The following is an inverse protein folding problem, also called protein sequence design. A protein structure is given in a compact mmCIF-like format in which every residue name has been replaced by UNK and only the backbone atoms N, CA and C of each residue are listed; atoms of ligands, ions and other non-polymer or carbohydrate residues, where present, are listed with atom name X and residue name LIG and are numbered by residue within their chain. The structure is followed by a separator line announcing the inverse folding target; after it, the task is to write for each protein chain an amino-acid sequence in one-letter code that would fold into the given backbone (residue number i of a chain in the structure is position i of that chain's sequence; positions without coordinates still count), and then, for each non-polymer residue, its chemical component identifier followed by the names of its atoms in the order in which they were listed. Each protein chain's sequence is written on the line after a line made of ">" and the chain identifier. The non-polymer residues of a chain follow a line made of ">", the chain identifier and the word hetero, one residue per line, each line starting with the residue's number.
data_IF_034442971098
#
_entry.id   IF_034442971098
#
_cell.length_a   1.000
_cell.length_b   1.000
_cell.length_c   1.000
_cell.angle_alpha   90.00
_cell.angle_beta   90.00
_cell.angle_gamma   90.00
#
_symmetry.space_group_name_H-M   'P 1'
#
loop_
_entity.id
_entity.type
_entity.pdbx_description
1 polymer ?
#
# COMPACT_ATOMS: atom_id res chain seq x y z
N UNK A 1 37.31 -44.93 -4.27
CA UNK A 1 37.67 -43.68 -3.23
C UNK A 1 38.29 -42.98 -4.02
N UNK A 2 37.20 -42.04 -4.40
CA UNK A 2 37.16 -40.72 -4.96
C UNK A 2 38.17 -39.69 -3.72
N UNK A 3 39.62 -38.97 -4.60
CA UNK A 3 40.36 -38.31 -3.71
C UNK A 3 40.05 -37.46 -3.27
N UNK A 4 40.77 -37.05 -2.02
CA UNK A 4 40.60 -35.82 -1.29
C UNK A 4 40.56 -34.27 -2.25
N UNK A 5 41.20 -34.56 -3.50
CA UNK A 5 41.52 -33.51 -4.71
C UNK A 5 39.72 -33.21 -5.78
N UNK A 6 39.57 -34.91 -5.81
CA UNK A 6 37.63 -34.25 -6.10
C UNK A 6 36.94 -33.91 -5.44
N UNK A 7 36.68 -34.05 -3.95
CA UNK A 7 35.71 -33.40 -3.25
C UNK A 7 36.04 -32.16 -2.73
N UNK A 8 37.14 -31.56 -3.05
CA UNK A 8 37.57 -30.13 -2.76
C UNK A 8 36.88 -29.47 -3.98
N UNK A 9 37.01 -29.98 -5.10
CA UNK A 9 36.71 -29.22 -6.12
C UNK A 9 35.52 -29.00 -6.33
N UNK A 10 34.59 -30.23 -6.05
CA UNK A 10 33.60 -30.36 -6.16
C UNK A 10 32.57 -29.10 -5.29
N UNK A 11 33.54 -29.25 -3.60
CA UNK A 11 33.16 -28.29 -2.83
C UNK A 11 32.92 -26.67 -3.18
N UNK A 12 34.17 -26.60 -4.11
CA UNK A 12 34.56 -25.46 -4.51
C UNK A 12 33.77 -24.76 -5.18
N UNK A 13 32.72 -25.23 -6.17
CA UNK A 13 32.02 -25.45 -7.61
C UNK A 13 30.63 -25.30 -6.59
N UNK A 14 30.55 -25.92 -5.40
CA UNK A 14 28.97 -25.88 -5.08
C UNK A 14 29.17 -24.26 -4.24
N UNK A 15 30.35 -24.17 -3.90
CA UNK A 15 30.51 -22.48 -2.98
C UNK A 15 30.64 -21.84 -4.06
N UNK A 16 30.75 -21.97 -4.88
CA UNK A 16 30.99 -20.30 -6.61
C UNK A 16 29.26 -20.55 -7.17
N UNK A 17 28.48 -21.71 -6.99
CA UNK A 17 26.87 -22.07 -7.18
C UNK A 17 26.49 -21.30 -6.27
N UNK A 18 26.72 -21.09 -4.38
CA UNK A 18 26.22 -20.68 -3.77
C UNK A 18 26.15 -18.75 -3.78
N UNK A 19 27.18 -18.57 -3.66
CA UNK A 19 27.77 -17.27 -4.25
C UNK A 19 27.07 -16.20 -5.28
N UNK A 20 26.64 -16.77 -6.70
CA UNK A 20 26.44 -16.89 -7.63
C UNK A 20 24.79 -16.59 -7.43
N UNK A 21 24.18 -17.07 -6.29
CA UNK A 21 22.97 -17.16 -6.79
C UNK A 21 22.24 -15.72 -7.08
N UNK A 22 21.19 -15.71 -7.81
CA UNK A 22 20.72 -13.75 -7.41
C UNK A 22 19.75 -13.58 -6.21
N UNK A 23 20.44 -14.13 -5.42
CA UNK A 23 19.27 -13.52 -3.98
C UNK A 23 20.70 -13.81 -2.75
N UNK A 24 20.46 -13.14 -1.71
CA UNK A 24 21.50 -13.45 -0.24
C UNK A 24 21.06 -15.18 0.00
N UNK A 25 22.10 -16.20 -0.14
CA UNK A 25 22.05 -17.16 0.24
C UNK A 25 22.43 -17.75 1.48
N UNK A 26 21.83 -18.62 2.46
CA UNK A 26 22.17 -18.95 3.86
C UNK A 26 21.28 -20.14 3.93
N UNK A 27 22.45 -21.14 5.15
CA UNK A 27 22.15 -22.09 5.35
C UNK A 27 22.01 -22.20 7.12
N UNK A 28 21.03 -22.74 7.61
CA UNK A 28 20.94 -22.48 9.20
C UNK A 28 20.73 -24.04 9.71
N UNK A 29 21.53 -24.77 11.18
CA UNK A 29 20.86 -25.31 11.69
C UNK A 29 19.44 -25.45 12.29
N UNK A 30 18.68 -26.28 12.16
CA UNK A 30 16.84 -26.72 12.79
C UNK A 30 17.15 -26.62 14.23
N UNK A 31 18.16 -25.73 14.50
CA UNK A 31 18.16 -26.17 16.43
C UNK A 31 17.33 -24.73 17.01
N UNK A 32 16.07 -24.61 17.13
CA UNK A 32 15.42 -23.42 17.83
C UNK A 32 16.13 -22.88 19.06
N UNK A 33 16.55 -23.99 19.63
CA UNK A 33 17.28 -23.37 21.23
C UNK A 33 18.38 -22.44 21.02
N UNK A 34 19.41 -22.77 20.11
CA UNK A 34 19.84 -22.10 20.16
C UNK A 34 19.67 -20.82 19.00
N UNK A 35 18.19 -20.33 18.49
CA UNK A 35 17.99 -19.25 17.30
C UNK A 35 18.75 -19.24 16.00
N UNK A 36 18.50 -20.88 16.05
CA UNK A 36 18.69 -21.36 14.13
C UNK A 36 20.10 -20.76 14.00
N UNK A 37 21.46 -21.54 14.22
CA UNK A 37 22.35 -21.18 14.08
C UNK A 37 23.08 -21.55 12.66
N UNK A 38 23.28 -20.28 11.97
CA UNK A 38 24.61 -20.16 10.70
C UNK A 38 25.34 -21.46 10.26
N UNK A 39 25.25 -21.77 9.46
CA UNK A 39 26.27 -23.13 8.97
C UNK A 39 26.48 -22.58 7.50
N UNK A 40 25.92 -21.69 7.23
CA UNK A 40 26.47 -21.02 5.59
C UNK A 40 25.68 -19.85 5.49
N UNK A 41 26.76 -18.53 5.02
CA UNK A 41 26.16 -17.59 4.48
C UNK A 41 27.06 -16.75 3.21
N UNK A 42 26.07 -16.60 2.36
CA UNK A 42 27.00 -16.03 1.21
C UNK A 42 27.25 -14.34 1.50
N UNK A 43 28.38 -14.12 0.82
CA UNK A 43 28.79 -12.65 0.44
C UNK A 43 27.36 -11.85 0.07
N UNK A 44 26.67 -12.59 -0.68
CA UNK A 44 25.72 -11.47 -1.31
C UNK A 44 24.55 -11.39 -0.52
N UNK A 45 24.08 -12.09 0.81
CA UNK A 45 23.18 -12.57 1.83
C UNK A 45 23.90 -10.66 2.88
N UNK A 46 25.37 -11.17 3.03
CA UNK A 46 25.74 -9.82 3.91
C UNK A 46 25.65 -8.32 3.12
N UNK A 47 26.01 -8.25 1.72
CA UNK A 47 25.76 -7.11 0.98
C UNK A 47 24.35 -6.51 1.19
N UNK A 48 23.16 -7.40 0.90
CA UNK A 48 22.07 -7.16 1.00
C UNK A 48 21.71 -6.82 2.66
N UNK A 49 21.96 -7.07 4.00
CA UNK A 49 21.64 -6.51 4.55
C UNK A 49 23.27 -5.16 5.25
N UNK A 50 24.22 -4.91 4.35
CA UNK A 50 25.22 -3.84 4.85
C UNK A 50 26.11 -4.34 5.54
N UNK A 51 26.06 -5.75 5.72
CA UNK A 51 27.57 -5.97 6.77
C UNK A 51 28.46 -6.32 6.36
N UNK A 52 29.90 -5.81 6.91
CA UNK A 52 30.52 -7.03 6.80
C UNK A 52 31.03 -8.13 7.60
N UNK A 53 31.72 -9.23 7.06
CA UNK A 53 31.56 -10.37 7.78
C UNK A 53 32.00 -10.63 9.06
N UNK A 54 32.80 -9.96 9.47
CA UNK A 54 33.80 -9.86 10.74
C UNK A 54 32.73 -9.28 11.91
N UNK A 55 31.98 -7.71 11.44
CA UNK A 55 31.29 -7.31 12.04
C UNK A 55 30.02 -8.06 12.73
N UNK A 56 29.19 -8.72 11.15
CA UNK A 56 28.13 -9.78 11.62
C UNK A 56 28.45 -10.90 12.41
N UNK A 57 29.64 -11.66 12.61
CA UNK A 57 29.94 -12.52 13.30
C UNK A 57 29.83 -12.11 14.88
N UNK A 58 30.58 -11.11 15.10
CA UNK A 58 30.70 -10.33 16.56
C UNK A 58 29.64 -10.24 16.84
N UNK A 59 28.57 -9.70 16.21
CA UNK A 59 27.41 -8.99 16.77
C UNK A 59 25.74 -10.08 16.79
N UNK A 60 25.89 -10.81 15.96
CA UNK A 60 24.86 -11.63 16.05
C UNK A 60 24.90 -12.80 16.76
N UNK A 61 26.36 -13.28 17.01
CA UNK A 61 26.35 -14.81 18.01
C UNK A 61 26.08 -15.70 17.24
N UNK A 62 26.00 -15.97 15.60
CA UNK A 62 25.96 -16.72 14.64
C UNK A 62 24.29 -17.33 14.63
N UNK A 63 23.48 -15.99 15.27
CA UNK A 63 22.28 -16.57 15.61
C UNK A 63 21.13 -15.90 14.59
N UNK A 64 20.64 -16.67 13.35
CA UNK A 64 19.41 -16.35 12.90
C UNK A 64 18.27 -15.50 13.33
N UNK A 65 17.56 -15.91 14.65
CA UNK A 65 16.68 -15.00 15.32
C UNK A 65 16.95 -13.45 15.65
N UNK A 66 17.64 -13.42 15.78
CA UNK A 66 18.37 -11.88 16.15
C UNK A 66 18.54 -11.22 14.72
N UNK A 67 18.52 -11.28 13.74
CA UNK A 67 18.32 -10.61 13.04
C UNK A 67 16.90 -10.32 12.43
N UNK A 68 16.24 -10.87 12.79
CA UNK A 68 14.34 -11.10 12.40
C UNK A 68 14.35 -9.95 13.58
N UNK A 69 13.25 -8.78 12.61
CA UNK A 69 12.56 -7.59 13.90
C UNK A 69 11.19 -8.37 14.44
N UNK A 70 11.76 -8.18 15.94
CA UNK A 70 10.57 -8.64 16.96
C UNK A 70 9.03 -8.95 16.50
N UNK A 71 8.21 -8.22 15.67
CA UNK A 71 7.15 -8.23 15.51
C UNK A 71 6.58 -9.34 14.49
N UNK A 72 8.16 -9.36 13.88
CA UNK A 72 8.08 -10.03 12.45
C UNK A 72 8.33 -11.97 12.89
N UNK A 73 9.04 -12.04 14.02
CA UNK A 73 9.10 -13.15 14.96
C UNK A 73 7.98 -13.73 15.45
N UNK A 74 7.18 -13.18 15.63
CA UNK A 74 5.57 -13.88 16.45
C UNK A 74 4.86 -14.23 15.26
N UNK A 75 4.72 -13.81 14.06
CA UNK A 75 4.21 -14.40 12.66
C UNK A 75 5.18 -15.30 11.97
N UNK A 76 6.38 -15.51 11.91
CA UNK A 76 7.27 -16.47 11.58
C UNK A 76 7.34 -17.44 12.64
N UNK A 77 6.85 -17.22 13.64
CA UNK A 77 6.45 -18.22 14.75
C UNK A 77 5.39 -19.41 14.41
N UNK A 78 4.73 -18.75 13.78
CA UNK A 78 3.03 -19.10 12.73
C UNK A 78 3.69 -20.32 11.94
N UNK A 79 4.55 -20.17 11.09
CA UNK A 79 4.70 -21.15 10.12
C UNK A 79 5.64 -22.12 10.69
N UNK A 80 6.12 -22.00 12.53
CA UNK A 80 6.96 -23.61 12.80
C UNK A 80 5.54 -24.06 13.63
N UNK A 81 4.75 -23.88 14.46
CA UNK A 81 3.29 -24.39 14.60
C UNK A 81 1.86 -25.30 14.08
N UNK A 82 2.95 -24.72 12.47
CA UNK A 82 2.31 -25.92 11.40
C UNK A 82 2.79 -27.18 11.38
N UNK A 83 3.87 -27.08 12.63
CA UNK A 83 4.24 -29.16 12.63
C UNK A 83 3.44 -30.24 12.32
N UNK A 84 2.10 -29.92 12.82
CA UNK A 84 1.04 -31.04 12.69
C UNK A 84 0.76 -31.19 11.40
N UNK A 85 0.70 -30.54 10.57
CA UNK A 85 -0.35 -30.60 9.26
C UNK A 85 0.87 -31.28 7.76
N UNK A 86 2.09 -31.20 8.15
CA UNK A 86 3.33 -31.97 6.87
C UNK A 86 3.22 -30.80 5.81
N UNK A 87 2.48 -29.50 5.91
CA UNK A 87 2.56 -28.74 5.19
C UNK A 87 4.14 -27.90 5.28
N UNK A 88 5.01 -28.31 4.94
CA UNK A 88 6.57 -27.66 4.69
C UNK A 88 5.89 -27.43 3.35
N UNK A 89 6.04 -26.25 3.18
CA UNK A 89 5.99 -25.77 1.76
C UNK A 89 4.65 -25.13 1.14
N UNK A 90 3.71 -24.12 1.85
CA UNK A 90 2.99 -23.88 1.29
C UNK A 90 4.17 -22.78 0.21
N UNK A 91 4.00 -23.06 -1.07
CA UNK A 91 4.54 -22.31 -2.31
C UNK A 91 4.57 -20.82 -1.85
N UNK A 92 5.31 -19.64 -1.52
CA UNK A 92 5.03 -18.25 -0.77
C UNK A 92 6.56 -17.52 -0.11
N UNK A 93 6.72 -16.76 -0.87
CA UNK A 93 7.48 -15.92 -0.47
C UNK A 93 7.03 -14.67 0.81
N UNK A 94 8.13 -15.42 2.38
CA UNK A 94 7.37 -15.35 3.25
C UNK A 94 8.21 -13.56 3.24
N UNK A 95 7.99 -12.64 3.60
CA UNK A 95 7.96 -10.96 3.31
C UNK A 95 8.20 -10.83 5.24
N UNK A 96 9.44 -10.40 5.41
CA UNK A 96 9.88 -10.32 6.54
C UNK A 96 10.51 -9.07 6.58
N UNK A 97 11.27 -8.60 7.49
CA UNK A 97 12.30 -7.38 8.22
C UNK A 97 13.22 -8.24 8.59
N UNK A 98 14.59 -7.90 8.16
CA UNK A 98 16.16 -8.27 8.84
C UNK A 98 16.66 -6.90 9.12
N UNK A 99 17.50 -7.14 10.05
CA UNK A 99 18.46 -6.38 10.85
C UNK A 99 19.79 -5.54 9.80
N UNK A 100 19.43 -4.96 8.97
CA UNK A 100 20.69 -3.98 8.10
C UNK A 100 21.68 -3.08 9.44
N UNK A 101 22.58 -2.89 8.49
CA UNK A 101 23.82 -2.35 9.39
C UNK A 101 22.83 -0.62 9.22
N UNK A 102 22.24 -0.26 8.03
CA UNK A 102 21.82 0.95 8.58
C UNK A 102 19.78 1.29 9.03
N UNK A 103 19.54 -0.24 9.39
CA UNK A 103 18.35 -0.44 9.87
C UNK A 103 17.45 -1.44 9.43
N UNK A 104 16.40 -1.89 9.48
CA UNK A 104 15.53 -3.03 9.10
C UNK A 104 15.82 -2.87 7.60
N UNK A 105 15.32 -4.06 6.39
CA UNK A 105 15.48 -3.98 5.29
C UNK A 105 13.89 -4.95 5.11
N UNK A 106 13.18 -4.91 4.47
CA UNK A 106 12.22 -5.55 3.73
C UNK A 106 13.00 -6.68 3.16
N UNK A 107 12.25 -8.08 3.19
CA UNK A 107 13.29 -9.38 2.62
C UNK A 107 12.01 -10.15 1.97
N UNK A 108 12.48 -10.42 1.16
CA UNK A 108 11.39 -12.02 0.30
C UNK A 108 12.59 -12.78 0.73
N UNK A 109 11.89 -14.27 1.61
CA UNK A 109 12.52 -15.14 1.16
C UNK A 109 11.45 -16.28 1.43
N UNK A 110 12.38 -16.86 0.42
CA UNK A 110 12.20 -18.32 0.27
C UNK A 110 13.14 -19.68 0.75
N UNK A 111 12.59 -20.16 1.74
CA UNK A 111 12.96 -21.41 2.90
C UNK A 111 12.67 -22.50 2.39
N UNK A 112 13.25 -23.48 2.70
CA UNK A 112 13.37 -25.23 2.58
C UNK A 112 13.87 -25.97 3.46
N UNK A 113 13.19 -26.92 4.22
CA UNK A 113 13.79 -27.57 5.21
C UNK A 113 14.79 -28.74 4.19
N UNK A 114 15.63 -29.47 5.26
CA UNK A 114 16.72 -30.49 4.71
C UNK A 114 16.45 -31.31 5.23
N UNK A 115 16.78 -32.44 5.25
CA UNK A 115 17.20 -33.24 6.44
C UNK A 115 18.91 -34.25 5.58
N UNK A 116 20.02 -34.13 6.37
CA UNK A 116 21.43 -34.36 6.41
C UNK A 116 22.11 -35.08 7.24
N UNK A 117 22.62 -36.29 6.93
CA UNK A 117 22.33 -36.85 7.84
C UNK A 117 22.29 -37.45 9.54
N UNK A 118 20.94 -37.31 9.02
CA UNK A 118 19.84 -37.25 10.53
C UNK A 118 19.49 -35.77 10.87
N UNK A 119 20.25 -34.62 10.69
CA UNK A 119 19.96 -33.25 11.37
C UNK A 119 19.67 -32.83 10.54
N UNK A 120 18.74 -31.53 10.68
CA UNK A 120 17.62 -31.26 10.35
C UNK A 120 18.49 -29.65 9.26
N UNK A 121 18.03 -28.35 8.57
CA UNK A 121 18.68 -27.70 8.15
C UNK A 121 17.54 -26.94 7.40
N UNK A 122 17.71 -25.81 7.06
CA UNK A 122 16.91 -24.38 6.57
C UNK A 122 17.98 -23.88 5.62
N UNK A 123 17.34 -23.70 4.40
CA UNK A 123 18.21 -23.54 3.35
C UNK A 123 17.43 -22.54 3.12
N UNK A 124 17.78 -21.15 2.30
CA UNK A 124 17.03 -20.24 2.37
C UNK A 124 17.42 -18.80 1.53
N UNK A 125 16.82 -18.63 0.43
CA UNK A 125 17.06 -17.01 -0.52
C UNK A 125 16.48 -15.85 0.35
N UNK A 126 17.47 -14.94 0.05
CA UNK A 126 16.53 -13.63 0.44
C UNK A 126 17.13 -12.54 -0.54
N UNK A 127 15.97 -12.04 -0.69
CA UNK A 127 15.61 -10.83 -1.81
C UNK A 127 15.31 -9.62 -1.18
N UNK A 128 16.18 -8.43 -1.34
CA UNK A 128 15.78 -7.08 -0.64
C UNK A 128 14.46 -6.81 -1.80
N UNK A 129 13.42 -6.30 -0.94
CA UNK A 129 12.43 -5.74 -1.48
C UNK A 129 12.13 -4.32 -0.59
N UNK A 130 13.15 -4.10 0.09
CA UNK A 130 13.21 -2.82 0.08
C UNK A 130 12.57 -1.42 -0.32
N UNK A 131 13.05 -1.20 -1.55
CA UNK A 131 12.42 0.02 -2.54
C UNK A 131 11.15 -0.48 -3.00
N UNK A 132 10.89 -1.78 -2.80
CA UNK A 132 9.27 -2.22 -3.56
C UNK A 132 8.46 -1.39 -2.12
N UNK A 133 8.63 -2.04 -1.42
CA UNK A 133 8.01 -1.91 -0.12
C UNK A 133 8.15 0.07 0.38
N UNK A 134 9.08 0.48 -0.28
CA UNK A 134 8.72 1.97 0.09
C UNK A 134 8.11 3.04 -1.34
N UNK A 135 8.14 1.84 -2.54
CA UNK A 135 7.21 2.77 -2.88
C UNK A 135 5.98 2.60 -3.23
N UNK A 136 5.37 1.31 -2.47
CA UNK A 136 4.12 0.74 -2.48
C UNK A 136 3.44 1.89 -1.10
N UNK A 137 4.09 1.97 -0.29
CA UNK A 137 4.07 2.70 0.78
C UNK A 137 3.82 3.92 0.49
N UNK A 138 4.47 5.21 -0.45
CA UNK A 138 4.35 6.10 -1.36
C UNK A 138 3.17 6.22 -2.00
N UNK A 139 2.68 4.97 -3.01
CA UNK A 139 1.72 5.20 -3.81
C UNK A 139 0.35 5.07 -3.08
N UNK A 140 0.26 4.68 -1.98
CA UNK A 140 -0.81 4.39 -0.65
C UNK A 140 -0.68 5.73 -0.50
N UNK A 141 -0.46 6.16 0.31
CA UNK A 141 -0.40 8.00 0.47
C UNK A 141 -0.63 8.56 -0.66
N UNK A 142 0.07 8.70 -1.88
CA UNK A 142 -0.73 10.10 -2.62
C UNK A 142 -2.39 9.23 -3.57
N UNK A 143 -2.47 8.30 -3.38
CA UNK A 143 -3.66 7.33 -3.85
C UNK A 143 -4.57 7.84 -2.84
N UNK A 144 -4.46 8.17 -1.37
CA UNK A 144 -5.48 8.73 0.11
C UNK A 144 -5.59 10.58 -0.12
N UNK A 145 -4.34 10.84 -0.47
CA UNK A 145 -4.30 12.38 -0.65
C UNK A 145 -5.43 12.78 -1.81
N UNK A 146 -5.18 12.19 -2.63
CA UNK A 146 -6.07 12.38 -4.10
C UNK A 146 -7.72 11.95 -3.90
N UNK A 147 -7.64 10.66 -2.87
CA UNK A 147 -8.84 10.60 -2.76
C UNK A 147 -9.69 11.64 -1.64
N UNK A 148 -9.02 11.99 -1.01
CA UNK A 148 -9.55 13.28 0.30
C UNK A 148 -10.05 14.22 -0.89
N UNK A 149 -8.69 14.53 -1.44
CA UNK A 149 -9.32 15.95 -2.50
C UNK A 149 -10.03 15.86 -2.89
N UNK A 150 -10.56 14.49 -4.11
CA UNK A 150 -11.87 14.52 -4.92
C UNK A 150 -13.30 14.49 -4.05
N UNK A 151 -13.29 13.80 -2.61
CA UNK A 151 -14.41 13.94 -1.79
C UNK A 151 -14.54 15.73 -1.48
N UNK A 152 -13.30 15.88 -1.36
CA UNK A 152 -13.63 17.61 -0.96
C UNK A 152 -14.28 17.86 -2.23
N UNK A 153 -13.66 17.78 -3.20
CA UNK A 153 -14.01 18.82 -4.45
C UNK A 153 -15.58 18.67 -4.47
N UNK A 154 -15.94 17.00 -4.84
CA UNK A 154 -17.68 16.79 -5.20
C UNK A 154 -18.35 16.93 -3.71
N UNK A 155 -18.26 17.30 -2.47
CA UNK A 155 -18.61 17.76 -1.25
C UNK A 155 -18.98 19.40 -2.08
N UNK A 156 -17.85 20.54 -2.40
CA UNK A 156 -18.08 21.66 -2.70
C UNK A 156 -18.93 21.98 -4.28
N UNK A 157 -19.01 20.73 -5.09
CA UNK A 157 -19.39 20.73 -6.24
C UNK A 157 -21.37 20.76 -5.84
N UNK A 158 -21.79 19.87 -4.93
CA UNK A 158 -22.84 19.51 -4.40
C UNK A 158 -23.67 20.65 -4.13
N UNK A 159 -22.57 21.84 -2.72
CA UNK A 159 -22.80 22.87 -2.01
C UNK A 159 -23.40 24.11 -3.16
N UNK A 160 -22.50 23.98 -4.36
CA UNK A 160 -22.69 25.17 -5.41
C UNK A 160 -23.80 24.83 -5.85
N UNK A 161 -24.02 23.85 -6.65
CA UNK A 161 -25.28 22.83 -6.74
C UNK A 161 -26.36 23.43 -6.60
N UNK A 162 -26.39 22.77 -5.23
CA UNK A 162 -27.76 23.32 -4.14
C UNK A 162 -28.02 25.15 -4.00
N UNK A 163 -26.53 26.09 -4.00
CA UNK A 163 -26.94 27.33 -3.70
C UNK A 163 -27.73 27.84 -5.25
N UNK A 164 -27.25 27.37 -6.21
CA UNK A 164 -28.12 27.84 -7.67
C UNK A 164 -28.95 27.10 -8.11
N UNK A 165 -29.54 25.93 -7.05
CA UNK A 165 -31.16 25.98 -7.55
C UNK A 165 -32.15 26.67 -6.38
N UNK A 166 -31.59 27.31 -5.05
CA UNK A 166 -32.10 28.28 -4.81
C UNK A 166 -31.80 29.56 -5.41
N UNK A 167 -31.40 29.70 -5.84
CA UNK A 167 -31.08 31.42 -6.38
C UNK A 167 -32.12 31.31 -7.67
N UNK A 168 -31.64 30.33 -8.48
CA UNK A 168 -32.71 30.15 -9.11
C UNK A 168 -34.29 30.42 -9.00
N UNK A 169 -34.69 29.75 -8.03
CA UNK A 169 -36.16 29.59 -7.41
C UNK A 169 -36.22 30.71 -7.14
N UNK A 170 -35.70 31.21 -5.73
CA UNK A 170 -35.71 33.22 -5.87
C UNK A 170 -35.93 33.74 -6.96
N UNK A 171 -34.99 33.92 -8.18
CA UNK A 171 -35.31 34.55 -9.24
C UNK A 171 -36.32 34.45 -10.05
N UNK A 172 -37.02 32.84 -10.18
CA UNK A 172 -38.46 32.79 -10.48
C UNK A 172 -39.56 33.05 -9.82
N UNK A 173 -39.42 32.89 -8.72
CA UNK A 173 -40.44 33.96 -7.78
C UNK A 173 -40.24 35.31 -7.89
N UNK A 174 -39.36 36.00 -7.44
CA UNK A 174 -39.43 37.34 -8.05
C UNK A 174 -39.53 38.10 -9.40
N UNK A 175 -39.61 37.18 -10.57
CA UNK A 175 -39.86 37.48 -11.55
C UNK A 175 -41.50 37.33 -11.49
N UNK A 176 -42.01 36.35 -11.21
CA UNK A 176 -43.70 36.07 -11.29
C UNK A 176 -44.21 37.23 -10.49
N UNK A 177 -43.42 37.80 -9.10
CA UNK A 177 -43.99 38.87 -8.40
C UNK A 177 -44.35 39.86 -9.23
N UNK A 178 -43.21 40.32 -9.67
CA UNK A 178 -42.93 41.34 -11.04
C UNK A 178 -43.77 41.36 -12.31
N UNK A 179 -44.16 40.36 -12.69
CA UNK A 179 -45.48 40.11 -13.70
C UNK A 179 -46.68 40.33 -13.36
N UNK A 180 -46.76 39.76 -12.03
CA UNK A 180 -48.27 39.81 -11.39
C UNK A 180 -48.42 41.86 -10.82
N UNK A 181 -47.43 42.42 -10.40
CA UNK A 181 -47.78 43.69 -10.38
C UNK A 181 -47.84 44.63 -11.31
N UNK A 182 -46.96 44.35 -12.68
CA UNK A 182 -47.33 44.84 -13.72
C UNK A 182 -48.28 45.03 -14.34
N UNK A 183 -49.47 43.42 -14.37
CA UNK A 183 -50.50 42.98 -14.39
C UNK A 183 -51.83 43.94 -13.86
N UNK A 184 -51.05 44.07 -12.69
CA UNK A 184 -52.22 44.88 -11.65
C UNK A 184 -52.26 46.26 -12.12
N UNK A 185 -50.90 46.85 -12.30
CA UNK A 185 -50.63 48.42 -12.71
C UNK A 185 -51.47 48.49 -14.36
N UNK A 186 -51.19 47.82 -15.03
CA UNK A 186 -51.33 48.12 -16.34
C UNK A 186 -53.22 47.87 -15.83
N UNK A 187 -53.91 46.98 -16.14
CA UNK A 187 -55.34 46.78 -15.48
C UNK A 187 -55.78 48.22 -14.67
N UNK A 188 -55.17 48.88 -13.95
CA UNK A 188 -55.27 50.08 -13.15
C UNK A 188 -55.32 51.62 -14.21
N UNK A 189 -54.55 51.51 -14.92
CA UNK A 189 -53.85 52.54 -16.06
C UNK A 189 -55.24 51.94 -16.90
N UNK A 190 -55.70 51.10 -17.50
CA UNK A 190 -56.50 50.93 -18.36
C UNK A 190 -58.03 50.99 -17.75
N UNK A 191 -58.57 51.48 -16.30
CA UNK A 191 -60.10 51.81 -15.80
C UNK A 191 -59.97 53.25 -15.58
N UNK A 192 -61.31 53.74 -15.75
CA UNK A 192 -61.83 54.81 -15.10
C UNK A 192 -61.75 54.98 -13.51
N UNK A 193 -61.18 55.85 -12.79
CA UNK A 193 -61.11 55.79 -11.21
C UNK A 193 -62.44 55.67 -10.73
N UNK A 194 -63.30 56.28 -11.46
CA UNK A 194 -64.48 57.18 -10.81
C UNK A 194 -65.83 55.61 -11.06
N UNK A 195 -65.71 55.37 -12.44
CA UNK A 195 -66.56 54.29 -13.28
C UNK A 195 -66.41 52.77 -13.00
N UNK A 196 -65.26 52.83 -12.87
CA UNK A 196 -64.50 51.31 -12.89
C UNK A 196 -64.61 50.74 -14.17
N UNK A 197 -65.35 51.51 -15.00
CA UNK A 197 -65.33 50.83 -16.84
C UNK A 197 -63.98 50.92 -17.05
N UNK A 198 -63.30 50.55 -18.71
CA UNK A 198 -62.87 50.79 -19.43
C UNK A 198 -62.31 52.35 -19.77
N UNK A 199 -61.35 52.99 -19.51
CA UNK A 199 -61.13 54.29 -19.92
C UNK A 199 -61.07 54.45 -21.44
N UNK A 200 -60.69 55.57 -22.07
CA UNK A 200 -61.00 56.56 -23.39
C UNK A 200 -59.86 56.14 -23.88
N UNK A 201 -58.40 55.52 -23.08
CA UNK A 201 -57.31 55.63 -24.12
C UNK A 201 -56.93 53.89 -23.94
N UNK A 202 -58.30 53.27 -23.56
CA UNK A 202 -58.06 51.87 -23.50
C UNK A 202 -58.79 51.63 -24.92
N UNK A 203 -59.64 52.08 -25.33
CA UNK A 203 -60.54 51.86 -26.40
C UNK A 203 -59.79 52.55 -27.44
N UNK A 204 -58.79 53.51 -27.45
CA UNK A 204 -57.91 54.18 -28.28
C UNK A 204 -56.83 53.07 -28.66
N UNK A 205 -56.19 52.77 -28.11
CA UNK A 205 -55.14 51.41 -28.24
C UNK A 205 -55.84 50.25 -28.54
N UNK A 206 -57.10 49.26 -28.24
CA UNK A 206 -57.35 48.05 -28.33
C UNK A 206 -58.45 48.10 -29.28
N UNK A 207 -59.35 48.97 -29.33
CA UNK A 207 -60.52 48.87 -30.30
C UNK A 207 -60.45 49.71 -31.44
N UNK A 208 -59.11 49.95 -32.63
CA UNK A 208 -58.66 50.68 -33.26
C UNK A 208 -58.43 49.30 -34.56
#
# INVERSE_FOLDING_TARGET
>A
METDETIKAELLRLERYAQNMPGGFHCCAEDPENGYPFTYISDRFLEILGWEREEFAARFDNRYIALVHPDDLKSGLRYRNAENSGAYAQEGDSIFRLLGKNGYRWVSSAANRIVWHGDGYIVATVTDITPYMELREKLEQQNRTQREALENANHNLLRMMQQMEEQKAQFAQTTARNMEKEQRYRQRLNRDALTGTYNRRYYEEVVR
#
